data_IF_789753343455
#
_entry.id   IF_789753343455
#
_cell.length_a   1.000
_cell.length_b   1.000
_cell.length_c   1.000
_cell.angle_alpha   90.00
_cell.angle_beta   90.00
_cell.angle_gamma   90.00
#
_symmetry.space_group_name_H-M   'P 1'
#
loop_
_entity.id
_entity.type
_entity.pdbx_description
1 polymer ?
#
# COMPACT_ATOMS: atom_id res chain seq x y z
N UNK A 1 -8.21 -19.08 2.02
CA UNK A 1 -7.65 -18.00 3.21
C UNK A 1 -7.20 -16.95 2.52
N UNK A 2 -8.48 -16.46 2.62
CA UNK A 2 -8.75 -15.44 3.96
C UNK A 2 -7.06 -15.21 4.63
N UNK A 3 -6.84 -13.72 4.08
CA UNK A 3 -6.25 -12.54 4.97
C UNK A 3 -7.32 -12.27 5.39
N UNK A 4 -7.85 -13.24 6.89
CA UNK A 4 -7.93 -12.49 8.03
C UNK A 4 -8.18 -10.95 8.18
N UNK A 5 -9.67 -10.98 8.74
CA UNK A 5 -10.58 -10.23 9.64
C UNK A 5 -9.54 -8.98 10.25
N UNK A 6 -10.24 -7.91 9.91
CA UNK A 6 -10.52 -6.78 11.04
C UNK A 6 -8.49 -5.78 11.69
N UNK A 7 -9.15 -4.25 12.29
CA UNK A 7 -10.06 -4.02 12.83
C UNK A 7 -10.21 -2.56 12.69
N UNK A 8 -11.71 -2.16 12.92
CA UNK A 8 -12.49 -0.98 12.28
C UNK A 8 -12.89 -0.44 10.73
N UNK A 9 -13.86 -0.61 10.39
CA UNK A 9 -14.00 -0.07 8.85
C UNK A 9 -14.52 1.45 8.68
N UNK A 10 -13.86 2.20 9.58
CA UNK A 10 -13.22 3.61 9.47
C UNK A 10 -12.42 4.04 9.45
N UNK A 11 -12.03 4.55 8.22
CA UNK A 11 -10.16 5.09 7.59
C UNK A 11 -9.37 3.86 7.35
N UNK A 12 -9.38 3.17 6.11
CA UNK A 12 -7.95 3.11 5.93
C UNK A 12 -7.54 4.33 4.95
N UNK A 13 -6.24 5.05 5.68
CA UNK A 13 -5.53 5.91 5.13
C UNK A 13 -4.26 5.32 5.31
N UNK A 14 -4.32 5.06 3.88
CA UNK A 14 -3.21 4.88 3.14
C UNK A 14 -2.80 6.19 3.23
N UNK A 15 -1.96 6.43 3.87
CA UNK A 15 -0.94 7.63 4.02
C UNK A 15 -1.12 8.00 2.36
N UNK A 16 -1.95 8.85 1.81
CA UNK A 16 -1.64 9.31 0.52
C UNK A 16 -0.22 9.98 0.27
N UNK A 17 0.23 9.74 -0.26
CA UNK A 17 1.47 10.14 -0.86
C UNK A 17 1.52 11.38 -0.60
N UNK A 18 2.57 11.95 0.47
CA UNK A 18 2.52 13.65 0.33
C UNK A 18 2.71 14.63 -1.27
N UNK A 19 3.47 14.00 -2.13
CA UNK A 19 3.01 14.57 -4.01
C UNK A 19 1.86 14.06 -4.00
N UNK A 20 0.60 13.22 -3.77
CA UNK A 20 -0.38 12.69 -4.26
C UNK A 20 -1.47 14.00 -3.67
N UNK A 21 -0.92 14.61 -2.34
CA UNK A 21 -2.16 15.36 -1.17
C UNK A 21 -1.33 16.93 -1.35
N UNK A 22 -0.30 16.81 -2.04
CA UNK A 22 0.08 18.20 -2.34
C UNK A 22 -0.71 19.30 -3.24
N UNK A 23 -1.03 18.58 -3.92
CA UNK A 23 -2.24 19.47 -4.67
C UNK A 23 -3.14 18.66 -5.71
N UNK A 24 -4.36 19.33 -5.46
CA UNK A 24 -5.66 18.64 -6.87
C UNK A 24 -4.66 18.33 -7.64
N UNK A 25 -3.96 19.12 -8.53
CA UNK A 25 -3.76 18.95 -9.63
C UNK A 25 -2.43 17.05 -9.39
N UNK A 26 -2.42 16.94 -8.97
CA UNK A 26 -1.33 15.97 -8.25
C UNK A 26 -2.16 15.18 -7.54
N UNK A 27 -2.83 15.14 -6.98
CA UNK A 27 -4.55 14.02 -6.70
C UNK A 27 -5.10 14.04 -8.19
N UNK A 28 -5.54 14.83 -9.30
CA UNK A 28 -6.19 14.36 -10.08
C UNK A 28 -5.38 13.41 -11.20
N UNK A 29 -4.05 13.82 -11.50
CA UNK A 29 -2.91 13.18 -12.37
C UNK A 29 -2.79 11.82 -11.66
N UNK A 30 -2.54 11.40 -9.98
CA UNK A 30 -3.08 10.20 -9.69
C UNK A 30 -4.59 9.22 -10.33
N UNK A 31 -5.18 9.88 -10.09
CA UNK A 31 -6.58 9.29 -10.61
C UNK A 31 -6.73 9.18 -11.77
N UNK A 32 -6.16 9.82 -12.69
CA UNK A 32 -6.32 9.82 -14.24
C UNK A 32 -5.15 8.29 -15.01
N UNK A 33 -4.00 8.43 -13.89
CA UNK A 33 -3.24 7.38 -14.24
C UNK A 33 -4.06 5.82 -13.75
N UNK A 34 -5.05 5.90 -12.62
CA UNK A 34 -5.80 5.03 -12.17
C UNK A 34 -6.57 4.33 -13.17
N UNK A 35 -6.81 5.74 -13.71
CA UNK A 35 -8.23 5.42 -14.76
C UNK A 35 -7.80 4.88 -16.07
N UNK A 36 -6.40 4.87 -16.34
CA UNK A 36 -5.73 4.55 -17.74
C UNK A 36 -5.13 3.10 -17.12
N UNK A 37 -4.86 2.60 -16.22
CA UNK A 37 -4.72 1.50 -15.31
C UNK A 37 -5.70 0.68 -15.38
N UNK A 38 -7.01 1.20 -15.38
CA UNK A 38 -8.50 0.36 -15.27
C UNK A 38 -9.31 0.16 -16.54
N UNK A 39 -8.69 1.10 -17.29
CA UNK A 39 -8.68 1.04 -19.05
C UNK A 39 -7.87 -0.38 -19.57
N UNK A 40 -6.53 -0.24 -19.33
CA UNK A 40 -5.51 -1.11 -19.22
C UNK A 40 -6.06 -2.83 -19.54
N UNK A 41 -6.69 -2.95 -18.15
CA UNK A 41 -7.18 -4.26 -17.52
C UNK A 41 -8.53 -4.53 -18.39
N UNK A 42 -9.07 -3.91 -18.09
CA UNK A 42 -10.43 -4.33 -19.32
C UNK A 42 -10.20 -4.37 -20.65
N UNK A 43 -9.07 -3.22 -21.46
CA UNK A 43 -9.22 -3.59 -22.57
C UNK A 43 -8.31 -4.57 -23.44
N UNK A 44 -7.14 -4.47 -22.89
CA UNK A 44 -6.14 -5.66 -23.24
C UNK A 44 -5.81 -6.70 -22.47
N UNK A 45 -6.37 -6.44 -21.32
CA UNK A 45 -6.51 -8.09 -20.39
C UNK A 45 -7.60 -8.91 -20.45
N UNK A 46 -8.92 -7.79 -20.94
CA UNK A 46 -10.23 -8.52 -21.11
C UNK A 46 -10.55 -9.16 -20.01
N UNK A 47 -10.01 -8.37 -18.66
CA UNK A 47 -10.32 -8.65 -17.20
C UNK A 47 -11.83 -7.46 -17.04
N UNK A 48 -13.01 -8.40 -16.53
CA UNK A 48 -14.41 -7.50 -16.05
C UNK A 48 -14.08 -7.15 -14.62
N UNK A 49 -14.88 -5.77 -14.42
CA UNK A 49 -14.80 -5.27 -12.55
C UNK A 49 -14.88 -6.26 -11.95
N UNK A 50 -15.27 -7.25 -11.62
CA UNK A 50 -15.37 -9.02 -11.28
C UNK A 50 -13.73 -9.69 -11.19
N UNK A 51 -13.31 -9.42 -11.93
CA UNK A 51 -11.74 -10.17 -12.03
C UNK A 51 -10.56 -8.78 -11.07
N UNK A 52 -10.96 -7.82 -10.97
CA UNK A 52 -10.17 -6.71 -10.67
C UNK A 52 -10.01 -6.75 -9.30
N UNK A 53 -8.91 -7.28 -8.79
CA UNK A 53 -8.64 -6.94 -7.46
C UNK A 53 -9.01 -5.70 -6.77
N UNK A 54 -8.97 -5.60 -5.62
CA UNK A 54 -9.53 -4.38 -4.89
C UNK A 54 -8.24 -3.62 -4.62
N UNK A 55 -7.85 -2.52 -4.65
CA UNK A 55 -6.78 -1.85 -4.62
C UNK A 55 -6.80 -0.20 -4.32
N UNK A 56 -5.45 -0.09 -3.52
CA UNK A 56 -6.18 1.52 -2.83
C UNK A 56 -6.33 2.80 -3.55
N UNK A 57 -5.65 2.61 -4.89
CA UNK A 57 -5.73 3.43 -6.21
C UNK A 57 -7.25 3.60 -6.48
N UNK A 58 -7.90 2.92 -6.92
CA UNK A 58 -8.68 2.01 -7.64
C UNK A 58 -10.13 2.93 -6.29
N UNK A 59 -9.78 2.55 -4.81
CA UNK A 59 -10.73 2.86 -3.66
C UNK A 59 -10.95 4.48 -4.08
N UNK A 60 -9.77 4.93 -4.18
CA UNK A 60 -8.96 6.45 -4.13
C UNK A 60 -10.15 7.19 -5.52
N UNK A 61 -9.84 6.51 -6.19
CA UNK A 61 -10.18 7.47 -7.25
C UNK A 61 -11.40 6.66 -8.44
N UNK A 62 -12.29 5.50 -8.18
CA UNK A 62 -13.19 5.19 -8.73
C UNK A 62 -14.07 5.23 -7.79
N UNK A 63 -13.87 5.09 -6.60
CA UNK A 63 -14.85 4.30 -5.54
C UNK A 63 -14.98 5.61 -4.26
N UNK A 64 -14.51 6.19 -4.35
CA UNK A 64 -14.45 7.03 -3.54
C UNK A 64 -14.07 9.25 -3.58
N UNK A 65 -13.57 8.91 -4.62
CA UNK A 65 -12.62 10.31 -5.07
C UNK A 65 -13.26 11.57 -4.68
N UNK A 66 -14.40 11.82 -4.75
CA UNK A 66 -15.25 13.11 -4.38
C UNK A 66 -14.55 12.98 -2.67
N UNK A 67 -14.66 11.90 -1.83
CA UNK A 67 -14.47 11.93 -0.38
C UNK A 67 -13.03 12.62 -0.55
N UNK A 68 -11.95 12.03 -0.97
CA UNK A 68 -11.06 11.98 -1.16
C UNK A 68 -10.31 13.76 -1.61
N UNK A 69 -11.42 13.94 -2.21
CA UNK A 69 -10.81 15.73 -3.26
C UNK A 69 -11.50 16.65 -1.79
N UNK A 70 -12.99 16.25 -1.15
CA UNK A 70 -13.08 17.16 -0.10
C UNK A 70 -12.26 17.34 1.04
N UNK A 71 -11.48 15.96 1.20
CA UNK A 71 -10.24 16.23 2.44
C UNK A 71 -9.38 16.26 2.13
N UNK A 72 -8.96 16.52 0.88
CA UNK A 72 -7.40 16.85 0.14
C UNK A 72 -6.59 18.34 1.16
N UNK A 73 -7.32 19.02 1.66
CA UNK A 73 -6.74 19.67 2.27
C UNK A 73 -6.25 19.37 3.26
N UNK A 74 -6.77 18.60 4.60
CA UNK A 74 -6.98 18.29 5.45
C UNK A 74 -5.86 16.88 5.48
N UNK A 75 -5.85 16.44 4.14
CA UNK A 75 -4.85 15.23 4.01
C UNK A 75 -3.30 16.08 3.76
N UNK A 76 -3.64 17.08 2.89
CA UNK A 76 -1.98 17.61 2.78
C UNK A 76 -1.11 18.34 4.09
N UNK A 77 -2.08 18.88 4.98
CA UNK A 77 -1.39 18.91 6.36
C UNK A 77 -1.30 17.94 6.92
N UNK A 78 -1.73 16.85 7.54
CA UNK A 78 -1.32 15.73 8.30
C UNK A 78 -0.72 14.84 7.31
N UNK A 79 -0.31 14.61 6.26
CA UNK A 79 0.55 14.05 5.69
C UNK A 79 2.22 14.16 5.91
N UNK A 80 2.01 15.49 6.19
CA UNK A 80 3.89 16.43 6.43
C UNK A 80 3.78 15.22 7.50
N UNK A 81 3.13 15.50 8.43
CA UNK A 81 4.13 14.82 9.97
C UNK A 81 3.95 13.51 10.25
N UNK A 82 2.42 12.57 9.78
CA UNK A 82 2.01 11.20 9.62
C UNK A 82 3.12 10.30 8.87
N UNK A 83 3.09 10.76 7.62
CA UNK A 83 3.83 10.21 6.73
C UNK A 83 5.44 10.37 6.51
N UNK A 84 5.76 11.31 7.33
CA UNK A 84 7.26 11.67 7.02
C UNK A 84 8.09 11.09 8.31
N UNK A 85 7.29 11.31 9.82
CA UNK A 85 8.08 10.55 10.90
C UNK A 85 8.17 9.11 10.45
N UNK A 86 6.66 8.72 10.30
CA UNK A 86 6.48 7.46 9.92
C UNK A 86 6.85 6.74 9.19
N UNK A 87 7.27 7.23 8.00
CA UNK A 87 8.25 6.34 6.76
C UNK A 87 9.33 6.59 6.96
N UNK A 88 9.94 7.65 7.28
CA UNK A 88 11.48 7.35 8.42
C UNK A 88 12.01 6.49 9.22
N UNK A 89 10.80 6.05 10.79
CA UNK A 89 11.00 5.05 11.66
C UNK A 89 10.54 4.20 11.04
N UNK A 90 9.61 3.89 10.04
CA UNK A 90 9.32 2.11 8.99
C UNK A 90 10.44 1.90 8.56
N UNK A 91 10.63 2.98 7.58
CA UNK A 91 11.95 2.25 6.61
C UNK A 91 13.04 1.50 8.09
N UNK A 92 13.94 2.70 8.40
CA UNK A 92 14.49 2.13 9.48
C UNK A 92 14.79 0.87 9.64
N UNK A 93 12.65 0.53 10.35
CA UNK A 93 12.40 -1.02 11.20
C UNK A 93 12.24 -1.83 9.99
N UNK A 94 11.89 -1.39 8.97
CA UNK A 94 11.89 -2.61 7.32
C UNK A 94 13.71 -3.13 7.33
N UNK A 95 14.12 -1.85 7.22
CA UNK A 95 15.43 -2.18 6.71
C UNK A 95 16.14 -3.47 7.66
N UNK A 96 15.80 -3.29 8.86
CA UNK A 96 17.01 -3.75 9.85
C UNK A 96 15.74 -5.32 10.32
N UNK A 97 14.36 -5.02 9.18
CA UNK A 97 13.57 -6.76 9.74
C UNK A 97 14.63 -8.18 9.75
N UNK A 98 15.01 -8.74 10.53
CA UNK A 98 15.39 -9.75 10.01
C UNK A 98 14.61 -11.22 9.85
N UNK A 99 14.69 -12.02 9.01
CA UNK A 99 14.30 -13.47 8.90
C UNK A 99 14.40 -14.03 10.23
N UNK A 100 13.30 -14.47 10.43
CA UNK A 100 13.34 -15.16 11.70
C UNK A 100 13.49 -16.62 11.22
N UNK A 101 14.00 -17.29 12.40
CA UNK A 101 14.63 -18.34 12.53
C UNK A 101 13.56 -20.25 11.89
N UNK A 102 12.32 -19.62 11.99
CA UNK A 102 11.30 -20.52 11.51
C UNK A 102 11.20 -19.57 10.09
N UNK A 103 10.99 -18.54 9.57
CA UNK A 103 11.00 -18.25 7.97
C UNK A 103 12.22 -18.82 7.53
N UNK A 104 13.74 -18.73 7.68
CA UNK A 104 13.96 -19.71 7.41
C UNK A 104 14.18 -21.01 7.65
N UNK A 105 14.11 -21.89 8.20
CA UNK A 105 12.98 -23.36 8.40
C UNK A 105 12.05 -23.33 7.19
N UNK A 106 11.08 -22.64 7.12
CA UNK A 106 9.97 -22.54 5.82
C UNK A 106 10.88 -22.65 4.51
N UNK A 107 11.84 -21.82 4.43
CA UNK A 107 12.34 -21.61 2.98
C UNK A 107 13.34 -22.61 2.56
N UNK A 108 13.90 -23.40 3.92
CA UNK A 108 14.66 -24.88 3.49
C UNK A 108 14.12 -25.70 3.26
N UNK A 109 12.87 -26.15 3.58
CA UNK A 109 11.34 -27.17 3.60
C UNK A 109 11.29 -27.10 2.17
N UNK A 110 10.67 -26.11 1.65
CA UNK A 110 10.21 -25.70 0.52
C UNK A 110 11.45 -25.81 -0.91
N UNK A 111 12.70 -26.01 -0.41
CA UNK A 111 13.95 -26.27 -1.06
C UNK A 111 13.90 -24.41 -1.98
N UNK A 112 13.80 -23.07 -1.29
CA UNK A 112 13.93 -22.39 -2.11
C UNK A 112 15.65 -22.16 -2.62
N UNK A 113 15.21 -21.38 -4.22
CA UNK A 113 16.71 -20.71 -4.19
C UNK A 113 17.02 -19.80 -4.09
N UNK A 114 18.73 -19.05 -4.13
CA UNK A 114 18.69 -18.21 -3.76
C UNK A 114 17.50 -16.71 -4.37
N UNK A 115 17.08 -16.82 -5.84
CA UNK A 115 16.34 -15.67 -5.96
C UNK A 115 14.83 -15.55 -5.15
N UNK A 116 14.35 -16.95 -5.31
CA UNK A 116 13.06 -16.92 -4.28
C UNK A 116 13.53 -16.56 -2.84
N UNK A 117 14.09 -16.79 -2.12
CA UNK A 117 14.91 -16.62 -0.80
C UNK A 117 14.80 -14.68 -0.83
N UNK A 118 15.88 -14.59 -1.72
CA UNK A 118 15.80 -12.84 -1.93
C UNK A 118 14.50 -12.25 -2.14
N UNK A 119 13.51 -12.65 -2.83
CA UNK A 119 12.23 -11.97 -2.76
C UNK A 119 11.21 -12.37 -2.28
N UNK A 120 11.82 -13.27 -1.00
CA UNK A 120 11.10 -13.68 0.18
C UNK A 120 11.40 -12.25 1.18
N UNK A 121 12.45 -11.89 1.28
CA UNK A 121 13.19 -11.07 2.17
C UNK A 121 12.84 -9.97 1.76
N UNK A 122 12.41 -9.17 0.56
CA UNK A 122 11.81 -8.15 -0.34
C UNK A 122 10.56 -8.23 0.52
N UNK A 123 9.66 -9.22 0.09
CA UNK A 123 8.57 -9.18 1.01
C UNK A 123 8.22 -8.71 2.22
N UNK A 124 8.93 -9.76 3.11
CA UNK A 124 8.83 -9.47 4.54
C UNK A 124 9.34 -8.04 4.78
N UNK A 125 10.54 -7.53 3.95
CA UNK A 125 10.66 -6.07 4.49
C UNK A 125 9.43 -4.87 4.03
N UNK A 126 8.33 -5.37 3.42
CA UNK A 126 7.66 -4.58 2.83
C UNK A 126 6.66 -4.84 3.88
N UNK A 127 6.33 -6.56 4.02
CA UNK A 127 5.05 -6.49 5.36
C UNK A 127 5.57 -5.43 6.66
N UNK A 128 6.66 -5.66 6.96
CA UNK A 128 7.02 -5.12 8.08
C UNK A 128 7.17 -3.23 8.15
N UNK A 129 7.47 -3.22 6.86
CA UNK A 129 7.02 -1.60 6.70
C UNK A 129 5.45 -1.13 7.17
N UNK A 130 4.34 -2.02 6.17
CA UNK A 130 3.28 -1.84 6.43
C UNK A 130 2.49 -2.20 7.79
N UNK A 131 3.17 -3.01 8.80
CA UNK A 131 2.44 -3.37 9.80
C UNK A 131 2.92 -2.04 10.72
N UNK A 132 4.57 -1.67 10.36
CA UNK A 132 4.93 -0.04 11.33
C UNK A 132 4.38 1.32 11.03
N UNK A 133 3.48 1.26 9.58
CA UNK A 133 2.69 2.13 9.40
C UNK A 133 1.71 2.43 10.05
N UNK A 134 1.05 1.33 10.20
CA UNK A 134 -0.46 1.11 10.79
C UNK A 134 -0.29 1.40 12.30
N UNK A 135 0.87 0.32 13.00
CA UNK A 135 1.13 0.96 14.43
C UNK A 135 1.88 2.05 15.41
N UNK A 136 2.44 3.34 13.87
CA UNK A 136 2.82 4.45 14.38
C UNK A 136 1.61 5.72 14.19
N UNK A 137 0.52 5.20 14.15
CA UNK A 137 -0.93 5.79 13.77
C UNK A 137 -1.19 5.87 15.19
N UNK A 138 -0.85 5.16 16.00
CA UNK A 138 -1.24 4.77 17.36
C UNK A 138 -0.50 5.80 18.32
#
# INVERSE_FOLDING_TARGET
>A
MYFQKNYDEEFYEFPLDQLITASFDNFYTFCNITEHKLACWNMQCEMNRKQISWSSDLHICTFKRLQFENALNCLNLTSTGAHNECNEICRHIARRNPTKGNEKSYLYEVAANLAEIYQYWQLNKQCAFQICHLECRF
#
